data_IF_897396358643
#
_entry.id   IF_897396358643
#
_cell.length_a   1.000
_cell.length_b   1.000
_cell.length_c   1.000
_cell.angle_alpha   90.00
_cell.angle_beta   90.00
_cell.angle_gamma   90.00
#
_symmetry.space_group_name_H-M   'P 1'
#
loop_
_entity.id
_entity.type
_entity.pdbx_description
1 polymer ?
#
# COMPACT_ATOMS: atom_id res chain seq x y z
N UNK A 1 -11.00 42.71 -13.43
CA UNK A 1 -11.36 41.63 -12.82
C UNK A 1 -10.80 40.98 -11.92
N UNK A 2 -10.71 41.07 -10.02
CA UNK A 2 -9.50 40.49 -9.49
C UNK A 2 -10.55 39.55 -8.84
N UNK A 3 -9.41 38.37 -9.67
CA UNK A 3 -9.51 36.95 -8.63
C UNK A 3 -9.04 37.07 -7.40
N UNK A 4 -9.50 36.50 -6.21
CA UNK A 4 -9.85 36.45 -4.77
C UNK A 4 -8.52 36.01 -4.83
N UNK A 5 -7.75 36.87 -3.85
CA UNK A 5 -6.98 36.82 -3.05
C UNK A 5 -7.11 34.99 -2.14
N UNK A 6 -8.21 34.24 -1.73
CA UNK A 6 -8.11 33.59 -0.82
C UNK A 6 -7.41 32.10 -1.97
N UNK A 7 -8.04 32.42 -3.37
CA UNK A 7 -8.33 31.39 -4.47
C UNK A 7 -6.87 31.70 -4.92
N UNK A 8 -6.20 32.53 -5.28
CA UNK A 8 -4.79 32.79 -5.09
C UNK A 8 -3.85 31.80 -4.64
N UNK A 9 -4.11 32.29 -3.24
CA UNK A 9 -3.31 31.51 -1.97
C UNK A 9 -3.77 30.37 -1.96
N UNK A 10 -4.68 29.68 -2.48
CA UNK A 10 -5.09 28.06 -2.03
C UNK A 10 -4.61 27.48 -3.24
N UNK A 11 -4.67 27.99 -4.64
CA UNK A 11 -3.79 27.64 -5.71
C UNK A 11 -2.57 27.30 -5.89
N UNK A 12 -1.66 28.71 -5.05
CA UNK A 12 -0.25 28.83 -4.58
C UNK A 12 0.38 27.48 -3.47
N UNK A 13 -0.68 27.29 -2.27
CA UNK A 13 -0.30 26.79 -1.66
C UNK A 13 -0.26 24.94 -1.97
N UNK A 14 -1.34 24.55 -2.70
CA UNK A 14 -1.83 23.45 -3.02
C UNK A 14 -0.82 23.04 -4.36
N UNK A 15 -0.33 23.82 -5.20
CA UNK A 15 0.35 23.56 -6.80
C UNK A 15 -0.88 23.71 -7.40
N UNK A 16 -2.14 23.57 -7.43
CA UNK A 16 -3.03 23.45 -8.24
C UNK A 16 -3.36 24.89 -9.19
N UNK A 17 -3.92 24.66 -10.52
CA UNK A 17 -3.74 25.71 -10.95
C UNK A 17 -5.10 26.43 -11.36
N UNK A 18 -4.33 28.15 -11.69
CA UNK A 18 -5.12 28.98 -11.14
C UNK A 18 -6.10 29.30 -12.41
N UNK A 19 -7.81 29.21 -12.04
CA UNK A 19 -8.75 28.93 -12.99
C UNK A 19 -8.90 30.39 -13.81
N UNK A 20 -8.28 30.04 -15.42
CA UNK A 20 -8.58 31.19 -16.48
C UNK A 20 -9.36 31.72 -16.09
N UNK A 21 -10.86 30.93 -16.05
CA UNK A 21 -12.09 31.95 -15.84
C UNK A 21 -12.31 33.28 -14.61
N UNK A 22 -11.99 34.01 -14.82
CA UNK A 22 -12.45 35.02 -13.71
C UNK A 22 -13.53 35.38 -13.45
N UNK A 23 -14.48 34.86 -14.03
CA UNK A 23 -15.85 35.06 -13.53
C UNK A 23 -16.12 34.50 -12.36
N UNK A 24 -15.59 32.96 -12.37
CA UNK A 24 -16.39 31.64 -11.27
C UNK A 24 -15.14 32.53 -9.68
N UNK A 25 -14.13 32.83 -9.85
CA UNK A 25 -13.66 33.33 -9.18
C UNK A 25 -13.43 34.73 -8.38
N UNK A 26 -14.87 35.10 -8.36
CA UNK A 26 -15.09 36.51 -8.18
C UNK A 26 -15.12 36.07 -6.44
N UNK A 27 -15.03 37.03 -5.36
CA UNK A 27 -14.98 37.39 -4.17
C UNK A 27 -16.25 35.90 -3.66
N UNK A 28 -16.92 36.64 -3.90
CA UNK A 28 -18.71 36.18 -4.02
C UNK A 28 -18.56 34.67 -3.91
N UNK A 29 -18.35 34.31 -5.02
CA UNK A 29 -18.24 32.76 -5.07
C UNK A 29 -17.17 32.12 -4.93
N UNK A 30 -15.96 32.37 -4.64
CA UNK A 30 -14.87 31.62 -4.35
C UNK A 30 -14.92 30.86 -3.28
N UNK A 31 -15.74 30.40 -2.03
CA UNK A 31 -16.31 29.45 -1.70
C UNK A 31 -16.65 28.12 -1.98
N UNK A 32 -17.38 28.45 -3.16
CA UNK A 32 -17.56 27.39 -4.32
C UNK A 32 -16.94 26.96 -5.10
N UNK A 33 -15.78 27.29 -4.87
CA UNK A 33 -14.60 27.02 -5.90
C UNK A 33 -13.67 25.74 -4.69
N UNK A 34 -13.29 26.30 -3.91
CA UNK A 34 -12.37 25.16 -2.52
C UNK A 34 -12.83 24.14 -2.81
N UNK A 35 -14.19 23.22 -3.26
CA UNK A 35 -14.35 21.89 -3.15
C UNK A 35 -13.90 21.61 -4.68
N UNK A 36 -13.80 22.29 -5.27
CA UNK A 36 -13.75 21.65 -7.21
C UNK A 36 -12.14 22.01 -7.24
N UNK A 37 -11.45 22.71 -6.82
CA UNK A 37 -10.05 23.36 -6.81
C UNK A 37 -9.35 22.00 -5.79
N UNK A 38 -10.01 21.53 -4.60
CA UNK A 38 -9.60 20.82 -3.88
C UNK A 38 -9.62 19.11 -4.57
N UNK A 39 -10.84 18.68 -4.99
CA UNK A 39 -11.04 17.77 -6.10
C UNK A 39 -10.26 17.22 -7.38
N UNK A 40 -10.14 18.57 -7.89
CA UNK A 40 -9.51 18.56 -9.28
C UNK A 40 -7.40 18.64 -8.84
N UNK A 41 -6.84 18.86 -7.68
CA UNK A 41 -5.82 18.81 -7.00
C UNK A 41 -5.50 17.83 -6.51
N UNK A 42 -5.99 16.60 -6.19
CA UNK A 42 -5.82 16.27 -4.90
C UNK A 42 -5.70 16.05 -3.56
N UNK A 43 -6.09 17.58 -3.31
CA UNK A 43 -6.19 17.86 -1.55
C UNK A 43 -7.14 17.40 -1.02
N UNK A 44 -6.60 16.68 0.05
CA UNK A 44 -7.67 16.35 0.83
C UNK A 44 -8.31 17.35 2.05
N UNK A 45 -9.68 16.75 1.67
CA UNK A 45 -10.74 17.84 2.42
C UNK A 45 -10.26 18.28 3.63
N UNK A 46 -9.65 17.54 4.51
CA UNK A 46 -9.36 18.08 5.84
C UNK A 46 -8.20 19.45 5.70
N UNK A 47 -7.27 19.16 4.29
CA UNK A 47 -6.44 19.72 4.35
C UNK A 47 -6.68 21.53 3.81
N UNK A 48 -7.84 21.39 2.61
CA UNK A 48 -8.66 22.60 1.72
C UNK A 48 -9.21 23.05 3.06
N UNK A 49 -9.82 22.51 4.30
CA UNK A 49 -10.56 23.44 5.45
C UNK A 49 -9.80 23.88 5.91
N UNK A 50 -8.70 22.86 6.70
CA UNK A 50 -7.72 24.14 7.18
C UNK A 50 -6.93 24.93 6.66
N UNK A 51 -6.46 24.89 5.40
CA UNK A 51 -6.29 26.19 4.80
C UNK A 51 -7.27 27.52 4.58
N UNK A 52 -8.78 27.01 4.20
CA UNK A 52 -9.75 28.04 4.85
C UNK A 52 -10.01 28.51 6.04
N UNK A 53 -10.06 27.92 7.09
CA UNK A 53 -9.79 28.21 8.56
C UNK A 53 -8.79 29.09 8.33
N UNK A 54 -7.60 29.10 7.89
CA UNK A 54 -6.39 29.86 8.42
C UNK A 54 -6.70 31.55 7.32
N UNK A 55 -7.11 31.54 6.32
CA UNK A 55 -7.60 32.65 5.11
C UNK A 55 -8.83 33.03 6.06
N UNK A 56 -9.86 32.58 6.44
CA UNK A 56 -10.62 33.24 7.25
C UNK A 56 -10.09 34.21 8.48
N UNK A 57 -9.14 33.44 9.29
CA UNK A 57 -8.47 33.78 10.53
C UNK A 57 -7.89 35.17 9.82
N UNK A 58 -6.86 34.96 8.85
CA UNK A 58 -6.53 36.67 7.98
C UNK A 58 -6.84 37.61 7.81
N UNK A 59 -7.87 37.14 7.40
CA UNK A 59 -8.78 38.27 6.70
C UNK A 59 -9.66 38.98 8.21
N UNK A 60 -10.01 38.32 8.83
CA UNK A 60 -10.75 38.18 10.36
C UNK A 60 -9.76 39.63 11.13
N UNK A 61 -8.51 38.86 10.88
CA UNK A 61 -7.33 39.89 11.66
C UNK A 61 -7.20 41.14 11.07
N UNK A 62 -7.07 41.04 9.89
CA UNK A 62 -6.46 41.75 8.62
C UNK A 62 -7.67 43.26 8.54
N UNK A 63 -9.16 42.56 8.61
CA UNK A 63 -10.52 43.32 8.84
C UNK A 63 -10.27 44.06 10.10
N UNK A 64 -10.17 43.48 11.80
CA UNK A 64 -9.74 44.44 12.61
C UNK A 64 -9.31 45.40 12.56
N UNK A 65 -7.58 45.15 12.06
CA UNK A 65 -6.29 46.24 12.00
C UNK A 65 -6.86 47.03 10.98
N UNK A 66 -8.10 47.32 10.27
CA UNK A 66 -8.63 48.19 9.12
C UNK A 66 -7.92 48.36 7.76
N UNK A 67 -6.93 47.26 7.54
CA UNK A 67 -6.56 46.57 6.05
C UNK A 67 -7.19 45.57 5.27
N UNK A 68 -8.00 46.12 4.45
CA UNK A 68 -8.53 45.22 3.10
C UNK A 68 -7.47 44.82 2.12
N UNK A 69 -6.56 44.87 2.23
CA UNK A 69 -5.20 44.95 1.22
C UNK A 69 -5.14 42.91 1.05
N UNK A 70 -5.40 42.83 -0.25
CA UNK A 70 -5.71 40.96 -0.20
C UNK A 70 -4.24 40.69 -0.93
N UNK A 71 -3.42 41.66 -1.20
CA UNK A 71 -2.11 41.76 -1.39
C UNK A 71 -1.13 41.35 -0.34
N UNK A 72 -1.17 42.21 0.83
CA UNK A 72 -0.95 42.58 2.26
C UNK A 72 -1.05 40.45 3.11
N UNK A 73 -2.71 40.13 2.54
CA UNK A 73 -2.94 38.85 2.93
C UNK A 73 -1.84 37.57 2.58
N UNK A 74 -1.66 38.10 1.25
CA UNK A 74 -0.52 36.93 -0.04
C UNK A 74 0.36 37.29 0.98
N UNK A 75 0.99 37.99 1.46
CA UNK A 75 2.59 38.38 1.88
C UNK A 75 2.75 38.04 3.30
N UNK A 76 1.16 38.00 3.89
CA UNK A 76 1.64 37.22 4.68
C UNK A 76 1.60 35.47 5.09
N UNK A 77 0.41 35.50 4.12
CA UNK A 77 0.61 33.80 4.14
C UNK A 77 1.20 33.03 3.12
N UNK A 78 1.98 33.68 2.53
CA UNK A 78 3.54 33.48 1.86
C UNK A 78 4.50 32.78 3.16
N UNK A 79 4.14 33.45 3.97
CA UNK A 79 5.39 33.25 5.51
C UNK A 79 4.80 32.20 5.81
N UNK A 80 3.47 32.10 6.53
CA UNK A 80 3.00 31.15 7.38
C UNK A 80 2.37 30.35 6.81
N UNK A 81 2.59 28.71 6.64
CA UNK A 81 2.34 27.75 5.83
C UNK A 81 1.59 26.70 6.74
N UNK A 82 1.32 26.97 8.26
CA UNK A 82 0.89 26.47 9.14
C UNK A 82 -0.57 26.40 9.59
N UNK A 83 -1.33 26.18 9.82
CA UNK A 83 -2.03 26.70 11.15
C UNK A 83 -1.97 26.55 12.13
N UNK A 84 -1.75 27.97 12.51
CA UNK A 84 -1.48 27.98 13.95
C UNK A 84 -2.05 28.75 15.60
N UNK A 85 -2.77 28.19 16.04
CA UNK A 85 -3.53 28.78 17.43
C UNK A 85 -3.90 30.73 16.94
N UNK A 86 -5.03 31.11 17.33
CA UNK A 86 -5.46 32.66 16.55
C UNK A 86 -4.77 33.65 17.44
N UNK A 87 -4.27 33.19 18.69
CA UNK A 87 -3.55 33.88 18.89
C UNK A 87 -2.02 34.06 18.72
N UNK A 88 -1.37 32.86 18.50
CA UNK A 88 -0.11 33.13 17.85
C UNK A 88 -0.64 33.93 16.19
N UNK A 89 -1.12 33.71 15.85
CA UNK A 89 -1.74 34.28 14.47
C UNK A 89 -1.46 35.61 14.67
N UNK A 90 -2.30 35.97 15.63
CA UNK A 90 -2.51 37.64 15.91
C UNK A 90 -1.18 38.09 16.04
N UNK A 91 -0.25 37.24 16.83
CA UNK A 91 0.74 38.09 17.19
C UNK A 91 1.77 37.82 15.67
N UNK A 92 1.99 37.07 15.05
CA UNK A 92 2.59 36.98 14.02
C UNK A 92 2.04 38.24 12.86
N UNK A 93 0.96 38.45 12.47
CA UNK A 93 0.29 39.51 12.08
C UNK A 93 0.61 40.79 12.13
N UNK A 94 0.35 40.98 14.12
CA UNK A 94 0.87 42.16 14.33
C UNK A 94 2.37 42.39 14.30
N UNK A 95 3.60 41.34 14.02
CA UNK A 95 4.97 41.82 14.19
C UNK A 95 4.73 41.67 12.02
N UNK A 96 4.20 41.17 11.73
CA UNK A 96 4.05 41.12 10.19
C UNK A 96 4.18 42.77 9.69
N UNK A 97 2.88 43.18 10.12
CA UNK A 97 2.49 44.88 10.08
C UNK A 97 3.40 45.91 10.52
N UNK A 98 4.21 45.49 12.13
CA UNK A 98 5.08 46.31 12.27
C UNK A 98 6.28 46.42 11.61
N UNK A 99 7.26 44.94 10.83
CA UNK A 99 7.96 44.77 10.21
C UNK A 99 7.80 45.80 8.80
N UNK A 100 6.83 45.43 8.00
CA UNK A 100 6.06 46.48 6.96
C UNK A 100 6.42 47.76 7.25
N UNK A 101 5.88 48.38 8.43
CA UNK A 101 5.99 49.77 8.86
C UNK A 101 7.16 50.06 8.39
N UNK A 102 8.20 49.57 9.37
CA UNK A 102 9.36 49.74 9.48
C UNK A 102 10.10 49.51 8.39
N UNK A 103 9.75 48.93 7.25
CA UNK A 103 10.35 48.63 6.18
C UNK A 103 9.95 49.57 5.05
N UNK A 104 8.61 49.62 5.39
CA UNK A 104 8.06 51.15 4.75
C UNK A 104 8.49 52.49 4.69
N UNK A 105 9.31 52.89 5.74
CA UNK A 105 9.62 54.03 6.21
C UNK A 105 9.06 55.30 6.58
N UNK A 106 7.97 54.10 7.14
CA UNK A 106 6.72 55.29 7.63
C UNK A 106 6.29 55.16 8.65
N UNK A 107 7.74 55.47 9.59
CA UNK A 107 7.37 55.95 11.25
C UNK A 107 6.84 57.00 11.08
N UNK A 108 4.98 56.71 11.89
CA UNK A 108 4.12 57.57 12.64
C UNK A 108 4.39 56.68 13.76
N UNK A 109 4.77 57.72 14.95
CA UNK A 109 4.80 56.98 16.36
C UNK A 109 3.55 57.64 16.32
N UNK A 110 2.50 56.19 17.17
CA UNK A 110 1.31 56.99 17.68
C UNK A 110 2.01 57.35 19.12
N UNK A 111 2.02 58.36 19.23
CA UNK A 111 1.54 59.02 20.24
C UNK A 111 2.38 58.94 21.75
N UNK A 112 3.39 59.76 22.47
CA UNK A 112 3.22 61.51 22.70
C UNK A 112 4.07 62.20 22.49
N UNK A 113 4.20 63.37 21.84
CA UNK A 113 4.88 64.48 21.05
C UNK A 113 5.25 65.05 22.92
N UNK A 114 6.34 65.77 22.81
CA UNK A 114 7.04 67.03 23.39
C UNK A 114 8.24 66.99 23.09
N UNK A 115 8.95 67.65 21.57
CA UNK A 115 9.02 68.79 21.10
C UNK A 115 9.32 69.58 22.20
N UNK A 116 10.89 69.79 22.17
CA UNK A 116 11.72 70.91 23.00
C UNK A 116 13.26 70.85 22.14
N UNK A 117 13.45 71.02 21.12
CA UNK A 117 14.56 71.08 20.67
C UNK A 117 14.33 73.11 20.65
N UNK A 118 15.60 73.68 20.60
CA UNK A 118 15.42 75.00 20.67
C UNK A 118 15.55 75.72 21.63
N UNK A 119 16.56 75.76 22.22
CA UNK A 119 16.47 77.53 22.50
C UNK A 119 18.39 77.83 23.46
N UNK A 120 19.08 78.75 22.37
CA UNK A 120 19.97 79.43 23.16
C UNK A 120 20.91 78.84 24.46
N UNK A 121 21.97 78.84 24.50
CA UNK A 121 23.42 79.35 24.50
C UNK A 121 22.49 80.53 23.78
N UNK A 122 22.28 81.31 25.30
CA UNK A 122 22.73 83.02 25.41
C UNK A 122 23.01 83.15 27.30
N UNK A 123 23.73 82.98 27.51
CA UNK A 123 24.10 83.77 29.28
C UNK A 123 25.41 84.03 29.51
N UNK A 124 26.63 84.75 28.66
CA UNK A 124 27.12 85.66 29.10
C UNK A 124 26.36 87.24 29.17
N UNK A 125 25.72 87.07 30.13
CA UNK A 125 25.61 88.71 30.39
C UNK A 125 26.67 89.08 32.26
N UNK A 126 27.05 89.84 31.20
CA UNK A 126 28.29 91.09 31.79
C UNK A 126 28.19 90.97 32.69
N UNK A 127 28.43 91.04 34.17
CA UNK A 127 28.47 91.66 35.51
C UNK A 127 28.06 93.72 34.63
N UNK A 128 27.52 93.87 35.47
CA UNK A 128 26.88 95.15 35.45
C UNK A 128 27.98 95.92 36.71
N UNK A 129 29.34 96.24 36.31
CA UNK A 129 30.32 96.74 37.63
C UNK A 129 29.18 98.16 37.89
N UNK A 130 29.21 97.60 39.04
CA UNK A 130 28.61 98.81 39.97
C UNK A 130 29.21 99.78 40.25
N UNK A 131 30.00 100.50 39.60
CA UNK A 131 30.30 101.78 39.72
C UNK A 131 29.82 103.02 40.67
N UNK A 132 30.10 103.24 41.92
CA UNK A 132 29.06 103.89 42.54
C UNK A 132 27.71 103.87 43.27
N UNK A 133 27.67 102.46 43.34
CA UNK A 133 26.08 101.97 44.05
C UNK A 133 26.76 101.25 45.82
N UNK A 134 25.59 101.45 46.66
CA UNK A 134 25.89 101.23 48.23
C UNK A 134 25.54 100.04 48.41
N UNK A 135 26.73 99.76 49.08
CA UNK A 135 26.62 98.19 50.16
C UNK A 135 25.43 97.31 49.58
N UNK A 136 24.02 98.25 50.25
CA UNK A 136 22.85 96.98 49.59
C UNK A 136 22.68 96.47 47.88
N UNK A 137 23.23 96.88 47.17
CA UNK A 137 23.12 96.92 45.71
C UNK A 137 23.98 95.68 45.98
N UNK A 138 25.33 95.80 46.04
CA UNK A 138 26.41 94.47 46.03
C UNK A 138 25.56 92.99 46.88
N UNK A 139 25.18 93.44 48.01
CA UNK A 139 24.83 92.20 48.63
C UNK A 139 23.54 91.39 47.93
N UNK A 140 22.79 92.51 47.81
CA UNK A 140 21.49 92.01 46.68
C UNK A 140 22.05 90.93 45.47
N UNK A 141 23.12 91.62 44.40
CA UNK A 141 23.58 90.83 43.73
C UNK A 141 24.14 89.27 44.14
N UNK A 142 25.22 89.66 45.11
CA UNK A 142 25.51 87.87 46.14
C UNK A 142 24.35 86.87 46.01
N UNK A 143 23.44 87.59 47.06
CA UNK A 143 22.44 86.96 47.13
C UNK A 143 21.45 86.33 46.15
N UNK A 144 21.86 86.96 44.96
CA UNK A 144 20.69 86.06 44.02
C UNK A 144 21.88 85.05 43.52
N UNK A 145 22.71 85.35 43.08
CA UNK A 145 24.07 84.78 42.69
C UNK A 145 23.86 83.47 43.82
N UNK A 146 23.96 83.43 44.48
CA UNK A 146 23.91 82.08 45.62
C UNK A 146 22.93 81.62 45.38
N UNK A 147 21.91 81.95 45.49
CA UNK A 147 20.52 81.06 45.41
C UNK A 147 20.22 80.67 44.27
N UNK A 148 20.94 80.97 42.82
CA UNK A 148 20.78 80.53 41.98
C UNK A 148 21.95 79.66 41.57
N UNK A 149 22.88 79.67 42.22
CA UNK A 149 23.43 77.89 42.06
C UNK A 149 23.48 77.13 43.05
N UNK A 150 22.66 77.07 44.62
CA UNK A 150 21.96 76.59 44.80
C UNK A 150 20.70 75.51 44.42
N UNK A 151 19.80 76.49 43.42
CA UNK A 151 18.85 76.28 42.71
C UNK A 151 19.69 75.42 41.78
N UNK A 152 21.05 75.48 41.14
CA UNK A 152 21.21 74.76 39.77
C UNK A 152 21.92 73.78 40.92
N UNK A 153 22.33 73.37 42.09
CA UNK A 153 22.73 72.61 42.81
C UNK A 153 22.03 71.48 43.06
N UNK A 154 20.82 72.05 43.47
CA UNK A 154 19.30 70.82 43.88
C UNK A 154 19.12 70.03 42.90
N UNK A 155 19.05 70.93 41.91
CA UNK A 155 18.40 70.54 40.58
C UNK A 155 19.45 69.36 39.61
N UNK A 156 20.53 69.33 39.96
CA UNK A 156 21.66 68.73 39.12
C UNK A 156 21.52 67.37 40.22
N UNK A 157 21.54 67.25 41.52
CA UNK A 157 21.20 66.22 42.77
C UNK A 157 19.67 65.54 42.25
N UNK A 158 19.01 66.43 41.82
CA UNK A 158 17.55 65.67 41.38
C UNK A 158 18.22 64.61 40.21
N UNK A 159 18.60 64.83 39.13
CA UNK A 159 18.70 64.84 37.52
C UNK A 159 19.82 63.62 37.76
N UNK A 160 21.14 63.61 38.99
CA UNK A 160 21.95 62.55 39.24
C UNK A 160 21.05 61.75 39.82
N UNK A 161 20.48 61.35 40.96
CA UNK A 161 19.15 60.62 41.24
C UNK A 161 18.19 59.57 40.63
N UNK A 162 17.49 60.51 39.66
CA UNK A 162 16.93 60.53 38.03
C UNK A 162 17.84 59.42 37.94
N UNK A 163 18.92 59.87 37.20
CA UNK A 163 19.56 58.83 36.41
C UNK A 163 20.19 57.64 37.34
N UNK A 164 20.41 57.87 38.83
CA UNK A 164 21.01 56.48 39.10
C UNK A 164 20.20 55.25 39.44
N UNK A 165 18.83 55.82 39.81
CA UNK A 165 17.56 54.93 39.41
C UNK A 165 17.22 54.23 38.04
N UNK A 166 17.52 54.82 37.12
CA UNK A 166 17.06 54.83 35.58
C UNK A 166 18.52 53.46 35.34
N UNK A 167 19.62 54.06 35.89
CA UNK A 167 20.69 52.79 35.43
C UNK A 167 20.53 51.13 36.26
N UNK A 168 20.38 51.67 37.89
CA UNK A 168 19.61 50.57 38.12
C UNK A 168 18.46 49.11 37.43
N UNK A 169 17.60 50.25 37.16
CA UNK A 169 16.07 49.55 36.24
C UNK A 169 16.64 49.04 35.06
N UNK A 170 17.87 49.59 34.36
CA UNK A 170 18.34 49.00 33.15
C UNK A 170 18.95 47.79 33.55
N UNK A 171 20.02 47.80 34.65
CA UNK A 171 20.42 46.52 35.15
C UNK A 171 19.48 45.44 35.56
N UNK A 172 18.66 45.95 36.46
CA UNK A 172 17.74 44.90 36.48
C UNK A 172 17.05 44.20 35.22
N UNK A 173 16.97 45.30 34.33
CA UNK A 173 16.15 44.74 33.22
C UNK A 173 17.04 44.00 32.55
N UNK A 174 18.80 44.22 32.33
CA UNK A 174 19.18 43.55 31.57
C UNK A 174 19.28 42.01 32.37
N UNK A 175 19.96 42.29 33.74
CA UNK A 175 19.84 40.39 34.17
C UNK A 175 18.33 39.82 34.15
N UNK A 176 17.26 40.15 34.15
CA UNK A 176 16.34 39.74 34.04
C UNK A 176 15.83 38.95 32.62
N UNK A 177 16.56 39.67 31.21
CA UNK A 177 17.01 39.79 30.14
C UNK A 177 17.82 38.20 29.88
N UNK A 178 18.81 38.32 30.28
CA UNK A 178 20.04 37.39 30.40
C UNK A 178 19.75 36.01 31.03
N UNK A 179 18.53 36.18 31.64
CA UNK A 179 17.70 35.06 33.10
C UNK A 179 16.95 34.04 31.70
N UNK A 180 16.08 35.18 31.50
CA UNK A 180 15.37 34.61 30.22
C UNK A 180 15.89 34.17 28.80
N UNK A 181 16.65 34.71 28.40
CA UNK A 181 17.58 34.09 27.05
C UNK A 181 18.41 32.63 27.40
N UNK A 182 18.63 32.75 28.72
CA UNK A 182 19.49 31.26 29.24
C UNK A 182 18.40 30.56 29.24
N UNK A 183 17.31 30.39 29.70
CA UNK A 183 16.40 29.42 30.04
C UNK A 183 15.63 29.02 28.29
N UNK A 184 15.27 29.87 27.72
CA UNK A 184 15.12 30.11 26.34
C UNK A 184 15.89 29.25 25.57
N UNK A 185 17.59 29.22 25.51
CA UNK A 185 18.41 28.59 25.00
C UNK A 185 18.63 26.81 25.40
N UNK A 186 18.51 26.77 27.21
CA UNK A 186 17.65 25.36 27.87
C UNK A 186 16.81 24.79 27.11
N UNK A 187 15.49 25.04 27.06
CA UNK A 187 14.72 24.63 26.90
C UNK A 187 14.72 24.85 25.02
N UNK A 188 15.02 25.56 24.54
CA UNK A 188 15.21 24.95 22.92
C UNK A 188 16.11 23.69 22.55
N UNK A 189 17.70 23.71 23.84
CA UNK A 189 18.21 22.98 23.21
C UNK A 189 18.07 21.37 23.87
N UNK A 190 16.59 21.80 24.69
CA UNK A 190 15.47 20.07 25.30
C UNK A 190 14.77 19.68 24.29
N UNK A 191 14.14 20.78 23.37
CA UNK A 191 13.36 20.52 22.47
C UNK A 191 13.94 19.93 21.18
N UNK A 192 15.36 20.40 20.88
CA UNK A 192 16.19 19.67 20.02
C UNK A 192 16.71 18.49 19.91
N UNK A 193 17.16 18.07 21.14
CA UNK A 193 17.61 16.64 21.86
C UNK A 193 16.04 15.99 21.78
N UNK A 194 14.99 16.51 22.36
CA UNK A 194 13.56 15.32 22.13
C UNK A 194 13.58 15.35 20.72
N UNK A 195 13.49 15.91 20.06
CA UNK A 195 12.97 16.11 18.72
C UNK A 195 14.24 14.95 17.67
N UNK A 196 15.37 15.23 18.09
CA UNK A 196 16.21 13.72 17.37
C UNK A 196 16.11 12.15 18.24
N UNK A 197 15.78 12.57 19.26
CA UNK A 197 15.33 11.09 19.83
C UNK A 197 13.74 10.68 18.85
N UNK A 198 12.96 11.41 18.76
CA UNK A 198 11.74 10.95 18.00
C UNK A 198 12.22 10.72 16.72
N UNK A 199 13.02 11.25 15.92
CA UNK A 199 13.58 11.16 14.83
C UNK A 199 13.90 9.56 14.64
N UNK A 200 14.97 9.39 15.30
CA UNK A 200 15.62 8.56 15.50
C UNK A 200 15.11 7.19 15.70
N UNK A 201 14.08 7.01 17.19
CA UNK A 201 13.03 6.37 17.13
C UNK A 201 11.57 5.55 15.57
N UNK A 202 11.53 7.02 15.15
CA UNK A 202 10.69 6.84 13.86
C UNK A 202 11.52 6.34 12.64
N UNK A 203 12.82 6.54 12.81
CA UNK A 203 13.69 5.42 11.51
C UNK A 203 14.08 4.15 11.97
N UNK A 204 14.09 3.73 12.99
CA UNK A 204 14.27 2.27 13.93
C UNK A 204 12.83 1.85 13.30
N UNK A 205 11.91 2.47 13.05
CA UNK A 205 10.74 1.70 13.19
C UNK A 205 10.23 1.62 12.03
N UNK A 206 10.90 2.50 11.27
CA UNK A 206 10.34 2.70 9.29
C UNK A 206 11.63 1.29 8.91
N UNK A 207 12.89 1.23 9.90
CA UNK A 207 14.06 0.08 9.15
C UNK A 207 12.91 -0.95 9.50
N UNK A 208 12.67 -1.51 10.54
CA UNK A 208 11.51 -2.61 11.11
C UNK A 208 10.78 -3.01 10.09
N UNK A 209 9.65 -1.74 10.18
CA UNK A 209 8.50 -1.76 8.64
C UNK A 209 9.40 -3.11 7.26
N UNK A 210 10.12 -1.69 6.98
CA UNK A 210 10.55 -2.57 5.72
C UNK A 210 11.10 -4.04 5.96
N UNK A 211 11.70 -4.52 7.11
CA UNK A 211 12.13 -5.72 7.21
C UNK A 211 11.34 -6.79 7.01
N UNK A 212 10.42 -6.47 7.76
CA UNK A 212 8.85 -7.15 7.91
C UNK A 212 8.45 -6.97 6.28
N UNK A 213 8.37 -6.25 5.77
CA UNK A 213 8.11 -6.44 4.78
C UNK A 213 8.44 -7.18 3.57
N UNK A 214 9.71 -6.96 3.88
CA UNK A 214 10.71 -7.92 2.46
C UNK A 214 10.22 -9.40 2.90
N UNK A 215 10.33 -9.46 4.03
CA UNK A 215 9.86 -10.59 5.05
C UNK A 215 8.87 -11.53 4.65
N UNK A 216 7.75 -10.49 4.48
CA UNK A 216 6.01 -10.76 4.06
C UNK A 216 6.29 -11.64 2.41
N UNK A 217 6.99 -10.27 1.33
CA UNK A 217 7.42 -10.63 -0.13
C UNK A 217 8.54 -12.36 0.23
N UNK A 218 9.13 -12.12 0.68
CA UNK A 218 9.46 -13.89 1.08
C UNK A 218 8.84 -14.94 1.11
N UNK A 219 8.00 -14.76 1.99
CA UNK A 219 7.20 -15.95 2.19
C UNK A 219 5.98 -16.27 0.80
N UNK A 220 5.44 -14.94 0.37
CA UNK A 220 4.42 -14.96 -0.62
C UNK A 220 5.12 -15.54 -2.07
N UNK A 221 6.44 -15.41 -2.22
CA UNK A 221 7.07 -15.84 -3.35
C UNK A 221 7.43 -17.27 -3.39
N UNK A 222 7.53 -18.21 -1.61
CA UNK A 222 7.77 -19.05 -1.37
C UNK A 222 6.09 -19.69 -1.31
N UNK A 223 5.17 -19.08 -0.92
CA UNK A 223 3.80 -19.93 -0.92
C UNK A 223 3.17 -19.86 -2.42
N UNK A 224 4.01 -19.13 -3.30
CA UNK A 224 3.56 -19.22 -4.88
C UNK A 224 4.37 -20.25 -5.46
N UNK A 225 5.40 -20.46 -5.11
CA UNK A 225 6.45 -21.60 -5.68
C UNK A 225 5.26 -22.45 -5.02
N UNK A 226 5.35 -22.75 -3.65
CA UNK A 226 4.36 -24.39 -3.52
C UNK A 226 3.37 -24.63 -4.14
N UNK A 227 2.77 -23.54 -4.24
CA UNK A 227 1.15 -23.32 -5.13
C UNK A 227 0.98 -24.18 -6.39
N UNK A 228 2.08 -23.73 -7.21
CA UNK A 228 2.97 -24.04 -8.72
C UNK A 228 3.36 -25.62 -8.52
N UNK A 229 4.06 -26.12 -7.27
CA UNK A 229 4.32 -27.55 -7.42
C UNK A 229 2.98 -28.67 -7.28
N UNK A 230 2.23 -27.70 -6.35
CA UNK A 230 1.12 -28.27 -5.70
C UNK A 230 -0.04 -29.23 -7.20
N UNK A 231 0.03 -27.64 -7.91
CA UNK A 231 -1.07 -27.72 -8.88
C UNK A 231 -0.12 -28.47 -10.16
N UNK A 232 1.07 -28.44 -9.91
CA UNK A 232 2.14 -29.61 -11.12
C UNK A 232 1.88 -31.13 -10.45
N UNK A 233 1.95 -31.51 -9.28
CA UNK A 233 1.47 -32.57 -8.63
C UNK A 233 0.43 -33.09 -9.03
N UNK A 234 -1.24 -32.02 -8.89
CA UNK A 234 -2.18 -32.39 -8.98
C UNK A 234 -2.86 -32.30 -10.54
N UNK A 235 -1.86 -32.43 -11.51
CA UNK A 235 -2.08 -32.77 -13.02
C UNK A 235 -1.31 -34.18 -13.14
N UNK A 236 -0.19 -34.34 -12.98
CA UNK A 236 0.28 -35.92 -12.89
C UNK A 236 -0.73 -36.39 -12.41
N UNK A 237 -1.13 -36.52 -10.84
CA UNK A 237 -2.01 -37.48 -10.27
C UNK A 237 -3.13 -37.65 -11.24
N UNK A 238 -3.83 -36.54 -11.73
CA UNK A 238 -4.92 -36.62 -12.52
C UNK A 238 -4.93 -37.95 -13.66
N UNK A 239 -3.44 -37.72 -14.55
CA UNK A 239 -3.13 -37.81 -15.46
C UNK A 239 -2.82 -39.19 -15.23
N UNK A 240 -2.34 -39.65 -14.10
CA UNK A 240 -2.12 -41.00 -13.54
C UNK A 240 -3.59 -42.04 -13.24
N UNK A 241 -4.44 -41.29 -12.73
CA UNK A 241 -5.61 -41.84 -12.13
C UNK A 241 -6.67 -42.37 -13.43
N UNK A 242 -6.10 -41.53 -14.63
CA UNK A 242 -6.64 -41.52 -16.03
C UNK A 242 -6.61 -42.66 -16.52
N UNK A 243 -4.69 -42.99 -16.75
CA UNK A 243 -4.02 -44.16 -17.12
C UNK A 243 -4.55 -45.50 -16.30
N UNK A 244 -5.05 -45.17 -15.25
CA UNK A 244 -5.33 -46.51 -13.96
C UNK A 244 -6.83 -46.75 -14.75
N UNK A 245 -7.59 -45.85 -15.21
CA UNK A 245 -8.90 -46.08 -15.41
C UNK A 245 -8.72 -46.91 -16.93
N UNK A 246 -8.22 -46.04 -17.71
CA UNK A 246 -8.18 -46.68 -19.32
C UNK A 246 -7.65 -48.14 -19.18
N UNK A 247 -6.60 -48.53 -18.36
CA UNK A 247 -6.21 -49.68 -18.20
C UNK A 247 -7.13 -50.77 -17.88
N UNK A 248 -8.25 -49.99 -16.93
CA UNK A 248 -9.11 -51.02 -15.94
C UNK A 248 -10.17 -51.31 -17.05
N UNK A 249 -10.29 -50.43 -17.97
CA UNK A 249 -11.60 -50.78 -18.54
C UNK A 249 -10.89 -51.67 -19.45
N UNK A 250 -9.99 -51.60 -20.12
CA UNK A 250 -9.24 -52.20 -21.23
C UNK A 250 -9.10 -53.84 -20.50
N UNK A 251 -8.16 -53.74 -19.44
CA UNK A 251 -8.54 -55.09 -18.96
C UNK A 251 -9.34 -56.00 -18.36
N UNK A 252 -10.80 -54.94 -18.23
CA UNK A 252 -12.13 -56.24 -18.73
C UNK A 252 -12.52 -56.02 -19.42
N UNK A 253 -12.44 -55.47 -20.65
CA UNK A 253 -12.59 -56.13 -21.96
C UNK A 253 -11.99 -57.24 -22.44
N UNK A 254 -10.79 -57.25 -22.07
CA UNK A 254 -9.69 -58.37 -22.14
C UNK A 254 -10.33 -59.31 -21.83
N UNK A 255 -11.14 -59.68 -20.68
CA UNK A 255 -12.03 -60.44 -19.30
C UNK A 255 -13.16 -61.21 -20.06
N UNK A 256 -13.28 -60.33 -20.71
CA UNK A 256 -14.83 -60.51 -21.11
C UNK A 256 -14.49 -61.27 -22.43
N UNK A 257 -12.97 -60.97 -23.32
CA UNK A 257 -12.98 -61.72 -24.50
C UNK A 257 -13.22 -63.06 -24.48
N UNK A 258 -11.88 -63.28 -22.74
CA UNK A 258 -11.90 -64.38 -22.36
C UNK A 258 -12.72 -65.20 -22.08
N UNK A 259 -13.95 -64.66 -21.70
CA UNK A 259 -14.85 -65.04 -21.29
C UNK A 259 -15.38 -66.37 -22.42
N UNK A 260 -15.48 -65.36 -23.51
CA UNK A 260 -16.16 -65.73 -24.68
C UNK A 260 -15.57 -67.31 -24.87
N UNK A 261 -14.08 -66.94 -25.28
CA UNK A 261 -13.75 -67.86 -25.90
C UNK A 261 -13.39 -69.12 -25.01
N UNK A 262 -13.16 -69.46 -23.55
CA UNK A 262 -13.63 -69.87 -22.70
C UNK A 262 -14.67 -71.27 -23.33
N UNK A 263 -16.30 -70.03 -23.38
CA UNK A 263 -17.22 -70.90 -23.14
C UNK A 263 -17.17 -71.39 -24.80
N UNK A 264 -16.76 -70.96 -25.87
CA UNK A 264 -16.56 -71.70 -27.35
C UNK A 264 -15.49 -73.07 -26.95
N UNK A 265 -14.43 -73.12 -26.21
CA UNK A 265 -13.58 -74.01 -26.01
C UNK A 265 -14.15 -74.79 -25.13
N UNK A 266 -14.72 -74.71 -24.05
CA UNK A 266 -15.76 -75.67 -23.35
C UNK A 266 -17.07 -76.40 -24.43
N UNK A 267 -17.15 -75.38 -25.48
CA UNK A 267 -18.68 -76.21 -25.88
C UNK A 267 -17.70 -76.90 -27.67
N UNK A 268 -16.76 -76.33 -28.01
CA UNK A 268 -15.88 -77.43 -28.58
C UNK A 268 -15.72 -78.83 -28.00
N UNK A 269 -15.17 -79.18 -26.67
CA UNK A 269 -15.00 -79.75 -26.18
C UNK A 269 -16.03 -80.98 -25.65
N UNK A 270 -17.42 -80.89 -25.47
CA UNK A 270 -18.17 -81.44 -25.61
C UNK A 270 -18.83 -81.81 -26.98
N UNK A 271 -18.46 -81.19 -27.71
CA UNK A 271 -19.08 -81.46 -28.97
C UNK A 271 -18.01 -82.71 -29.80
N UNK A 272 -16.65 -82.68 -29.46
CA UNK A 272 -15.64 -83.94 -29.55
C UNK A 272 -15.76 -84.90 -28.62
N UNK A 273 -16.12 -84.74 -27.33
CA UNK A 273 -16.81 -85.44 -26.93
C UNK A 273 -18.27 -86.78 -27.42
N UNK A 274 -18.86 -85.94 -27.95
CA UNK A 274 -19.93 -86.54 -28.33
C UNK A 274 -19.71 -87.30 -29.81
N UNK A 275 -18.71 -86.65 -30.46
CA UNK A 275 -18.23 -87.32 -31.35
C UNK A 275 -17.50 -88.56 -30.95
N UNK A 276 -16.64 -88.70 -30.08
CA UNK A 276 -15.86 -89.42 -29.57
C UNK A 276 -16.84 -91.06 -29.02
N UNK A 277 -17.69 -90.58 -28.30
CA UNK A 277 -18.70 -91.63 -27.94
C UNK A 277 -19.33 -91.93 -29.00
N UNK A 278 -19.65 -91.28 -30.08
CA UNK A 278 -20.08 -91.38 -31.36
C UNK A 278 -19.50 -92.77 -32.34
N UNK A 279 -18.42 -92.70 -32.33
CA UNK A 279 -17.62 -93.33 -32.19
C UNK A 279 -17.17 -94.64 -32.04
N UNK A 280 -16.98 -94.94 -30.16
CA UNK A 280 -16.89 -95.98 -29.49
C UNK A 280 -18.38 -96.77 -29.94
N UNK A 281 -19.55 -96.00 -30.06
CA UNK A 281 -20.69 -96.94 -30.34
C UNK A 281 -21.05 -97.39 -31.71
N UNK A 282 -20.08 -96.95 -32.49
CA UNK A 282 -20.03 -97.63 -33.71
C UNK A 282 -19.10 -98.57 -34.24
N UNK A 283 -17.67 -98.27 -33.24
CA UNK A 283 -17.16 -99.58 -33.37
C UNK A 283 -17.84 -100.44 -32.20
N UNK A 284 -18.52 -100.56 -31.38
CA UNK A 284 -19.39 -101.23 -30.77
C UNK A 284 -20.48 -102.09 -31.64
N UNK A 285 -21.32 -101.44 -32.18
CA UNK A 285 -21.70 -102.32 -33.68
C UNK A 285 -21.12 -102.89 -34.64
N UNK A 286 -19.75 -102.40 -35.05
CA UNK A 286 -19.24 -102.74 -36.00
C UNK A 286 -18.79 -104.49 -35.56
N UNK A 287 -18.62 -104.35 -34.03
CA UNK A 287 -17.75 -105.71 -33.87
C UNK A 287 -19.39 -106.76 -33.69
N UNK A 288 -20.54 -106.29 -33.25
CA UNK A 288 -21.67 -106.92 -33.33
C UNK A 288 -21.81 -107.80 -34.87
N UNK A 289 -22.02 -106.89 -35.61
CA UNK A 289 -22.11 -107.11 -36.92
C UNK A 289 -20.95 -107.68 -37.62
N UNK A 290 -19.48 -108.01 -37.28
CA UNK A 290 -18.77 -108.92 -37.45
C UNK A 290 -19.07 -110.28 -36.66
N UNK A 291 -19.74 -110.26 -35.60
CA UNK A 291 -19.68 -111.32 -34.99
C UNK A 291 -20.92 -112.13 -36.10
N UNK A 292 -21.71 -111.22 -36.83
CA UNK A 292 -22.99 -111.89 -37.39
C UNK A 292 -22.78 -112.34 -38.51
N UNK A 293 -21.72 -112.04 -39.02
CA UNK A 293 -20.93 -111.87 -40.28
C UNK A 293 -20.43 -113.69 -40.42
N UNK A 294 -19.53 -113.68 -39.22
CA UNK A 294 -18.85 -114.86 -39.23
C UNK A 294 -19.81 -115.98 -38.89
N UNK A 295 -20.78 -115.89 -38.00
CA UNK A 295 -22.21 -116.70 -38.08
C UNK A 295 -22.61 -117.10 -39.23
N UNK A 296 -23.11 -116.05 -40.17
CA UNK A 296 -23.49 -116.14 -41.55
C UNK A 296 -22.33 -117.24 -42.79
N UNK A 297 -21.03 -116.74 -42.60
CA UNK A 297 -19.93 -117.46 -42.84
C UNK A 297 -20.09 -119.30 -42.42
N UNK A 298 -20.56 -119.42 -41.30
CA UNK A 298 -20.11 -120.36 -40.68
C UNK A 298 -21.44 -121.56 -41.20
N UNK A 299 -22.35 -121.16 -40.87
CA UNK A 299 -24.12 -121.04 -41.65
C UNK A 299 -23.58 -121.64 -43.29
N UNK A 300 -22.73 -120.64 -44.13
CA UNK A 300 -22.62 -120.44 -45.52
C UNK A 300 -21.70 -122.23 -46.03
N UNK A 301 -20.52 -122.29 -44.98
CA UNK A 301 -19.78 -122.80 -45.10
C UNK A 301 -20.38 -124.54 -44.90
N UNK A 302 -21.37 -124.73 -43.56
CA UNK A 302 -21.90 -125.81 -43.10
C UNK A 302 -23.07 -126.22 -44.68
N UNK A 303 -23.66 -125.48 -45.30
CA UNK A 303 -24.44 -125.63 -46.07
C UNK A 303 -23.65 -125.73 -47.58
N UNK A 304 -22.81 -125.27 -47.90
CA UNK A 304 -21.53 -125.72 -48.94
C UNK A 304 -21.35 -127.29 -48.57
N UNK A 305 -20.63 -127.61 -47.49
CA UNK A 305 -20.65 -129.16 -47.02
C UNK A 305 -21.23 -129.83 -46.88
N UNK A 306 -22.98 -129.22 -46.66
CA UNK A 306 -24.28 -129.90 -47.09
C UNK A 306 -24.48 -130.13 -48.46
N UNK A 307 -24.39 -129.28 -49.58
CA UNK A 307 -23.88 -129.43 -50.97
C UNK A 307 -23.38 -130.50 -51.24
N UNK A 308 -22.03 -130.28 -51.40
CA UNK A 308 -20.80 -130.91 -51.77
C UNK A 308 -21.33 -132.94 -51.46
N UNK A 309 -21.40 -132.90 -50.03
CA UNK A 309 -22.43 -134.82 -49.92
C UNK A 309 -23.63 -134.84 -50.92
N UNK A 310 -24.42 -133.60 -51.39
CA UNK A 310 -25.35 -134.33 -52.26
C UNK A 310 -25.36 -134.24 -52.98
N UNK A 311 -24.19 -133.58 -53.99
CA UNK A 311 -23.71 -133.88 -55.34
C UNK A 311 -22.94 -134.90 -55.11
N UNK A 312 -22.18 -135.33 -54.19
CA UNK A 312 -21.36 -137.27 -53.74
C UNK A 312 -22.56 -138.07 -54.20
N UNK A 313 -23.67 -137.57 -53.33
CA UNK A 313 -25.03 -138.64 -53.40
C UNK A 313 -25.96 -138.78 -55.02
N UNK A 314 -25.67 -137.86 -56.27
CA UNK A 314 -26.49 -137.77 -57.47
C UNK A 314 -25.71 -138.36 -58.33
N UNK A 315 -24.03 -138.19 -58.31
CA UNK A 315 -23.66 -138.28 -59.33
C UNK A 315 -22.44 -139.43 -59.94
N UNK A 316 -23.23 -140.39 -59.30
CA UNK A 316 -22.58 -141.93 -59.46
C UNK A 316 -23.36 -142.13 -61.42
N UNK A 317 -22.00 -141.53 -62.22
CA UNK A 317 -21.86 -142.00 -63.29
C UNK A 317 -20.45 -142.38 -64.08
N UNK A 318 -19.57 -143.00 -64.29
CA UNK A 318 -18.31 -142.72 -64.59
C UNK A 318 -18.25 -142.16 -66.41
N UNK A 319 -17.43 -141.72 -66.38
CA UNK A 319 -15.79 -141.76 -66.64
C UNK A 319 -14.96 -140.10 -66.66
N UNK A 320 -13.92 -140.15 -66.17
CA UNK A 320 -12.35 -140.32 -66.49
C UNK A 320 -11.67 -138.87 -67.60
N UNK A 321 -10.79 -138.08 -66.76
CA UNK A 321 -9.98 -137.01 -67.68
C UNK A 321 -10.96 -135.42 -67.40
N UNK A 322 -9.65 -134.93 -66.41
CA UNK A 322 -8.25 -134.64 -66.77
C UNK A 322 -7.67 -133.43 -67.13
N UNK A 323 -7.25 -132.68 -66.10
CA UNK A 323 -6.78 -131.10 -66.53
C UNK A 323 -7.24 -130.57 -65.71
N UNK A 324 -6.46 -129.44 -64.14
CA UNK A 324 -5.77 -128.80 -64.36
C UNK A 324 -5.39 -127.71 -65.45
N UNK A 325 -5.46 -126.77 -65.06
CA UNK A 325 -5.01 -125.92 -63.69
C UNK A 325 -5.05 -124.31 -63.95
N UNK A 326 -4.92 -123.45 -62.51
CA UNK A 326 -4.86 -122.41 -62.69
C UNK A 326 -5.76 -121.19 -62.72
N UNK A 327 -6.50 -120.48 -61.72
CA UNK A 327 -5.75 -119.64 -60.56
C UNK A 327 -4.83 -118.33 -61.06
N UNK A 328 -5.44 -117.41 -61.17
CA UNK A 328 -4.94 -115.53 -60.96
C UNK A 328 -5.93 -114.81 -60.58
#
# INVERSE_FOLDING_TARGET
MSISWKVIDFCRHFGVDIPSDSEHARPATAHLLFNQLARKGGVSLNDATARLRLQNEVEGILQEEGLDDGTIALSFLRGQQTAVNPEKLRECVASFLTDRRQLAGDTTPVGKRKEGSGAQAKGRQSLPLLEGAGLDAIWRGLVSIEAALFSTAVDLSRKSNELHQREEALEARARVMESAEADLLKSKSEQQNEMRTIEAELERQRMALLVEAAKLEERRVQLTRMEEELNARSKETRLAEEAVAAESTALKAEQAKLMVVRATLEQDRRQCNEVAHGFIDRERRLKETEKLLVQAKDELTAYERFLTRMREKKGSGKERGGGRERLA
#
